data_IF_360523530430
#
_entry.id   IF_360523530430
#
_cell.length_a   1.000
_cell.length_b   1.000
_cell.length_c   1.000
_cell.angle_alpha   90.00
_cell.angle_beta   90.00
_cell.angle_gamma   90.00
#
_symmetry.space_group_name_H-M   'P 1'
#
loop_
_entity.id
_entity.type
_entity.pdbx_description
1 polymer ?
#
# COMPACT_ATOMS: atom_id res chain seq x y z
N UNK A 1 -14.31 -21.01 -47.66
CA UNK A 1 -15.18 -20.80 -46.41
C UNK A 1 -14.37 -19.57 -45.74
N UNK A 2 -15.13 -18.21 -45.96
CA UNK A 2 -14.56 -16.79 -45.26
C UNK A 2 -14.86 -16.79 -43.82
N UNK A 3 -14.02 -16.27 -43.16
CA UNK A 3 -14.42 -16.07 -41.44
C UNK A 3 -15.32 -14.40 -41.06
N UNK A 4 -16.38 -15.02 -41.13
CA UNK A 4 -17.32 -14.06 -40.65
C UNK A 4 -16.50 -12.90 -39.57
N UNK A 5 -16.63 -11.46 -40.16
CA UNK A 5 -15.96 -11.22 -39.16
C UNK A 5 -17.37 -10.51 -38.37
N UNK A 6 -17.98 -10.09 -36.95
CA UNK A 6 -18.30 -9.76 -35.93
C UNK A 6 -17.97 -8.31 -35.68
N UNK A 7 -18.86 -7.40 -36.13
CA UNK A 7 -18.63 -5.40 -35.84
C UNK A 7 -18.99 -5.31 -34.39
N UNK A 8 -17.74 -5.05 -34.33
CA UNK A 8 -17.57 -4.60 -33.02
C UNK A 8 -18.60 -3.23 -32.51
N UNK A 9 -19.31 -3.33 -31.34
CA UNK A 9 -20.10 -2.17 -31.13
C UNK A 9 -19.10 -1.58 -30.09
N UNK A 10 -18.96 -0.24 -30.12
CA UNK A 10 -18.17 0.90 -29.95
C UNK A 10 -19.65 1.52 -28.25
N UNK A 11 -19.09 1.02 -27.24
CA UNK A 11 -19.86 1.10 -26.17
C UNK A 11 -19.67 2.57 -24.96
N UNK A 12 -18.58 3.21 -25.33
CA UNK A 12 -18.08 4.72 -25.56
C UNK A 12 -19.04 5.54 -25.50
N UNK A 13 -20.45 6.39 -24.47
CA UNK A 13 -21.13 7.41 -24.16
C UNK A 13 -20.05 8.68 -24.71
N UNK A 14 -19.90 9.37 -25.71
CA UNK A 14 -19.37 10.60 -25.66
C UNK A 14 -19.76 11.51 -24.80
N UNK A 15 -18.87 12.44 -23.99
CA UNK A 15 -19.28 13.18 -22.66
C UNK A 15 -20.01 14.32 -23.69
N UNK A 16 -21.39 15.11 -24.06
CA UNK A 16 -22.19 15.75 -24.41
C UNK A 16 -21.36 17.06 -23.60
N UNK A 17 -21.14 18.22 -24.34
CA UNK A 17 -20.84 19.59 -24.09
C UNK A 17 -22.15 19.39 -23.55
N UNK A 18 -22.51 20.52 -22.20
CA UNK A 18 -23.17 21.58 -21.87
C UNK A 18 -23.65 22.16 -22.45
N UNK A 19 -24.54 22.72 -23.26
CA UNK A 19 -25.10 24.19 -23.23
C UNK A 19 -25.96 24.71 -22.64
N UNK A 20 -25.48 26.08 -22.68
CA UNK A 20 -25.81 26.88 -21.26
C UNK A 20 -27.61 27.26 -21.02
N UNK A 21 -28.02 27.17 -19.99
CA UNK A 21 -29.25 27.31 -20.05
C UNK A 21 -29.35 27.88 -18.37
N UNK A 22 -29.56 29.29 -18.01
CA UNK A 22 -29.66 29.80 -17.02
C UNK A 22 -30.63 30.16 -15.73
N UNK A 23 -30.78 29.52 -14.25
CA UNK A 23 -30.75 30.38 -12.99
C UNK A 23 -29.89 30.39 -12.21
N UNK A 24 -30.23 31.47 -11.50
CA UNK A 24 -29.17 32.07 -10.21
C UNK A 24 -29.39 31.25 -9.17
N UNK A 25 -27.90 31.57 -8.54
CA UNK A 25 -27.92 32.07 -6.95
C UNK A 25 -26.43 32.16 -6.65
N UNK A 26 -26.18 33.05 -5.68
CA UNK A 26 -25.30 33.92 -5.70
C UNK A 26 -23.95 32.30 -4.59
N UNK A 27 -22.50 32.40 -5.30
CA UNK A 27 -21.23 32.86 -4.19
C UNK A 27 -19.41 32.73 -4.97
N UNK A 28 -19.36 33.89 -4.21
CA UNK A 28 -17.96 34.02 -5.30
C UNK A 28 -16.80 33.36 -5.83
N UNK A 29 -16.99 33.35 -7.03
CA UNK A 29 -15.84 32.59 -7.81
C UNK A 29 -14.55 33.34 -7.59
N UNK A 30 -13.55 33.33 -6.88
CA UNK A 30 -12.00 34.29 -7.90
C UNK A 30 -11.93 34.21 -8.82
N UNK A 31 -12.13 36.01 -9.46
CA UNK A 31 -11.32 36.24 -11.14
C UNK A 31 -10.21 36.03 -10.84
N UNK A 32 -9.77 35.05 -11.99
CA UNK A 32 -8.49 35.55 -12.00
C UNK A 32 -7.71 36.44 -12.09
N UNK A 33 -6.63 36.89 -10.82
CA UNK A 33 -5.74 38.32 -11.90
C UNK A 33 -5.33 38.10 -12.73
N UNK A 34 -5.91 38.85 -13.76
CA UNK A 34 -4.78 39.38 -14.54
C UNK A 34 -3.79 39.99 -14.85
N UNK A 35 -2.63 39.36 -14.06
CA UNK A 35 -1.17 40.17 -14.27
C UNK A 35 -0.92 40.47 -15.50
N UNK A 36 -0.33 41.44 -15.92
CA UNK A 36 -0.09 42.29 -17.33
C UNK A 36 1.30 40.80 -17.49
N UNK A 37 0.86 40.39 -18.25
CA UNK A 37 1.83 39.31 -18.74
C UNK A 37 3.21 40.16 -19.56
N UNK A 38 4.09 40.88 -18.89
CA UNK A 38 5.23 41.67 -19.26
C UNK A 38 5.71 40.96 -20.38
N UNK A 39 5.98 41.46 -21.44
CA UNK A 39 6.65 40.76 -23.01
C UNK A 39 7.81 40.00 -22.52
N UNK A 40 7.55 38.45 -22.92
CA UNK A 40 8.92 37.50 -22.49
C UNK A 40 9.93 38.25 -24.18
N UNK A 41 10.88 38.98 -23.13
CA UNK A 41 12.18 39.42 -23.92
C UNK A 41 12.31 38.13 -24.92
N UNK A 42 12.66 38.68 -26.28
CA UNK A 42 12.47 37.52 -27.38
C UNK A 42 13.77 36.57 -27.32
N UNK A 43 14.96 37.36 -26.14
CA UNK A 43 16.21 36.62 -26.00
C UNK A 43 16.54 36.97 -24.46
N UNK A 44 16.42 36.08 -23.96
CA UNK A 44 16.58 36.03 -22.50
C UNK A 44 17.88 35.42 -22.40
N UNK A 45 18.42 34.39 -23.28
CA UNK A 45 19.85 34.22 -23.01
C UNK A 45 20.81 34.58 -24.58
N UNK A 46 20.41 35.55 -25.16
CA UNK A 46 21.65 36.12 -25.82
C UNK A 46 22.51 36.92 -25.09
N UNK A 47 22.67 36.64 -23.91
CA UNK A 47 24.31 37.21 -23.22
C UNK A 47 25.30 35.66 -22.84
N UNK A 48 24.08 34.67 -22.88
CA UNK A 48 25.31 33.20 -22.06
C UNK A 48 26.25 32.58 -23.41
N UNK A 49 27.38 32.81 -23.07
CA UNK A 49 28.40 31.60 -23.61
C UNK A 49 28.61 30.73 -23.30
N UNK A 50 28.16 29.55 -23.68
CA UNK A 50 28.02 28.11 -23.03
C UNK A 50 29.27 27.22 -23.95
N UNK A 51 30.04 27.24 -23.69
CA UNK A 51 31.63 26.37 -23.91
C UNK A 51 31.20 25.23 -23.91
N UNK A 52 30.72 24.53 -24.87
CA UNK A 52 30.20 22.91 -25.21
C UNK A 52 30.87 21.82 -24.37
N UNK A 53 32.31 22.73 -24.55
CA UNK A 53 33.53 21.84 -24.37
C UNK A 53 33.79 21.59 -22.65
N UNK A 54 33.26 22.66 -22.24
CA UNK A 54 33.54 22.60 -20.82
C UNK A 54 32.47 21.42 -19.75
N UNK A 55 31.27 21.07 -20.77
CA UNK A 55 30.48 20.53 -19.97
C UNK A 55 30.78 18.94 -19.78
N UNK A 56 31.80 18.90 -18.85
CA UNK A 56 32.25 17.30 -18.60
C UNK A 56 31.13 16.62 -17.55
N UNK A 57 30.02 16.85 -17.38
CA UNK A 57 29.72 16.38 -16.26
C UNK A 57 28.48 15.56 -17.24
N UNK A 58 28.96 13.96 -16.95
CA UNK A 58 28.07 12.98 -17.01
C UNK A 58 27.25 12.52 -16.11
N UNK A 59 26.05 12.97 -16.16
CA UNK A 59 24.67 12.92 -15.34
C UNK A 59 24.68 11.25 -15.52
N UNK A 60 24.80 10.85 -13.95
CA UNK A 60 24.24 8.96 -13.97
C UNK A 60 22.37 9.10 -14.82
N UNK A 61 22.25 8.51 -15.60
CA UNK A 61 21.02 8.25 -16.11
C UNK A 61 19.64 8.23 -15.03
N UNK A 62 18.45 9.17 -14.50
CA UNK A 62 18.04 8.60 -13.83
C UNK A 62 16.74 7.97 -14.28
N UNK A 63 17.03 6.79 -15.06
CA UNK A 63 16.36 5.50 -15.50
C UNK A 63 16.36 4.85 -14.78
N UNK A 64 15.82 5.13 -13.53
CA UNK A 64 15.60 4.13 -12.30
C UNK A 64 14.37 4.45 -12.77
N UNK A 65 13.68 4.56 -13.80
CA UNK A 65 12.04 4.18 -14.32
C UNK A 65 11.57 2.77 -13.27
N UNK A 66 10.80 3.16 -12.43
CA UNK A 66 10.16 2.40 -11.77
C UNK A 66 9.95 0.96 -12.64
N UNK A 67 11.15 -0.17 -12.35
CA UNK A 67 10.94 -1.31 -12.89
C UNK A 67 10.20 -1.90 -12.39
N UNK A 68 8.98 -2.05 -13.57
CA UNK A 68 7.79 -2.99 -13.12
C UNK A 68 8.05 -4.36 -12.61
N UNK A 69 7.18 -4.67 -11.52
CA UNK A 69 8.17 -5.82 -11.03
C UNK A 69 7.96 -7.03 -12.02
N UNK A 70 6.98 -6.99 -12.89
CA UNK A 70 7.82 -8.11 -14.31
C UNK A 70 9.16 -8.24 -14.89
N UNK A 71 9.59 -7.45 -14.48
CA UNK A 71 11.29 -6.96 -15.21
C UNK A 71 12.33 -8.09 -14.10
N UNK A 72 11.65 -7.70 -13.03
CA UNK A 72 12.65 -8.57 -11.98
C UNK A 72 12.72 -10.21 -12.08
N UNK A 73 11.24 -11.19 -12.41
CA UNK A 73 11.28 -11.99 -12.76
C UNK A 73 11.94 -12.37 -14.04
N UNK A 74 12.74 -11.43 -14.93
CA UNK A 74 13.04 -11.70 -16.08
C UNK A 74 14.70 -11.88 -16.07
N UNK A 75 15.14 -10.99 -15.03
CA UNK A 75 16.58 -10.98 -14.88
C UNK A 75 16.75 -12.34 -14.15
N UNK A 76 17.40 -13.54 -14.86
CA UNK A 76 17.51 -14.72 -14.64
C UNK A 76 19.13 -14.98 -13.11
N UNK A 77 18.79 -15.67 -12.75
CA UNK A 77 19.49 -16.02 -11.66
C UNK A 77 20.66 -16.88 -12.43
N UNK A 78 20.84 -16.99 -13.41
CA UNK A 78 22.12 -17.52 -14.02
C UNK A 78 22.98 -16.58 -15.41
N UNK A 79 22.62 -15.14 -15.69
CA UNK A 79 22.82 -14.14 -15.95
C UNK A 79 22.52 -13.88 -17.64
N UNK A 80 21.80 -15.41 -18.13
CA UNK A 80 21.28 -15.56 -19.32
C UNK A 80 20.22 -14.77 -19.74
N UNK A 81 20.44 -13.31 -20.56
CA UNK A 81 19.43 -12.05 -20.56
C UNK A 81 18.07 -12.51 -21.03
N UNK A 82 17.51 -13.84 -21.85
CA UNK A 82 16.20 -14.50 -22.06
C UNK A 82 16.12 -15.44 -22.25
N UNK A 83 14.90 -16.00 -21.18
CA UNK A 83 14.78 -17.38 -20.84
C UNK A 83 13.46 -17.39 -22.20
N UNK A 84 13.95 -18.86 -22.96
CA UNK A 84 12.80 -19.38 -24.05
C UNK A 84 11.27 -19.47 -22.95
N UNK A 85 10.44 -19.09 -24.61
CA UNK A 85 9.04 -19.07 -24.26
C UNK A 85 8.11 -20.42 -23.25
N UNK A 86 8.79 -21.75 -23.84
CA UNK A 86 8.64 -22.97 -23.54
C UNK A 86 9.58 -22.76 -21.85
N UNK A 87 10.39 -22.69 -21.53
CA UNK A 87 11.12 -22.25 -20.04
C UNK A 87 10.50 -21.58 -19.00
N UNK A 88 10.07 -20.24 -19.72
CA UNK A 88 9.02 -19.50 -18.71
C UNK A 88 7.56 -20.10 -18.35
N UNK A 89 7.06 -20.76 -19.07
CA UNK A 89 5.90 -21.49 -19.25
C UNK A 89 5.93 -22.57 -18.63
N UNK A 90 7.07 -23.30 -18.46
CA UNK A 90 7.35 -24.59 -17.38
C UNK A 90 7.72 -23.70 -15.58
N UNK A 91 8.72 -22.81 -15.70
CA UNK A 91 8.50 -22.50 -14.42
C UNK A 91 7.43 -22.01 -14.07
N UNK A 92 6.40 -21.08 -15.10
CA UNK A 92 5.02 -20.54 -14.02
C UNK A 92 4.43 -21.80 -13.82
N UNK A 93 4.24 -23.53 -14.59
CA UNK A 93 3.35 -24.51 -13.65
C UNK A 93 4.07 -24.76 -13.10
N UNK A 94 5.43 -24.98 -12.60
CA UNK A 94 5.99 -25.69 -11.44
C UNK A 94 6.04 -24.41 -10.30
N UNK A 95 6.02 -23.16 -10.28
CA UNK A 95 5.90 -22.27 -9.40
C UNK A 95 4.44 -22.57 -9.41
N UNK A 96 3.42 -22.71 -9.87
CA UNK A 96 1.88 -22.83 -9.95
C UNK A 96 2.04 -24.06 -8.99
N UNK A 97 2.17 -25.33 -9.29
CA UNK A 97 1.80 -26.13 -8.25
C UNK A 97 2.98 -26.05 -7.04
N UNK A 98 3.86 -26.04 -7.14
CA UNK A 98 4.97 -25.83 -5.66
C UNK A 98 3.74 -25.38 -4.82
N UNK A 99 3.01 -23.72 -5.29
CA UNK A 99 1.98 -22.60 -4.60
C UNK A 99 0.49 -23.79 -4.05
N UNK A 100 0.20 -24.29 -4.35
CA UNK A 100 -1.17 -25.10 -4.76
C UNK A 100 -0.38 -26.38 -3.23
N UNK A 101 0.51 -27.06 -3.91
CA UNK A 101 0.95 -28.37 -3.00
C UNK A 101 1.59 -27.77 -1.21
N UNK A 102 2.17 -26.96 -1.50
CA UNK A 102 2.31 -26.06 0.07
C UNK A 102 0.78 -25.26 0.75
N UNK A 103 0.19 -25.31 -0.38
CA UNK A 103 -1.50 -25.03 0.72
C UNK A 103 -2.33 -26.03 1.22
N UNK A 104 -2.17 -26.85 0.56
CA UNK A 104 -2.92 -28.49 0.32
C UNK A 104 -1.96 -29.10 1.86
N UNK A 105 -0.50 -28.59 1.89
CA UNK A 105 -0.13 -29.30 3.09
C UNK A 105 -0.45 -28.61 4.05
N UNK A 106 -0.10 -27.20 4.16
CA UNK A 106 -0.76 -26.37 5.29
C UNK A 106 -1.90 -26.85 5.75
N UNK A 107 -2.80 -27.19 4.91
CA UNK A 107 -4.25 -27.53 5.06
C UNK A 107 -4.53 -28.77 5.67
N UNK A 108 -3.43 -29.44 5.60
CA UNK A 108 -3.25 -31.07 5.82
C UNK A 108 -2.79 -30.96 7.63
N UNK A 109 -2.18 -30.09 7.69
CA UNK A 109 -1.29 -29.92 8.98
C UNK A 109 -2.04 -29.17 10.04
N UNK A 110 -3.16 -28.23 9.40
CA UNK A 110 -3.68 -27.91 10.15
C UNK A 110 -4.98 -28.88 10.62
N UNK A 111 -5.46 -29.64 9.87
CA UNK A 111 -6.66 -30.62 10.34
C UNK A 111 -5.95 -31.25 11.06
N UNK A 112 -5.09 -31.79 10.82
CA UNK A 112 -4.01 -32.96 12.08
C UNK A 112 -3.77 -32.01 13.46
N UNK A 113 -3.48 -30.55 13.42
CA UNK A 113 -3.74 -29.72 14.61
C UNK A 113 -4.99 -29.74 15.52
N UNK A 114 -6.30 -29.54 14.70
CA UNK A 114 -7.53 -29.41 15.34
C UNK A 114 -7.80 -30.67 15.94
N UNK A 115 -7.42 -31.82 15.29
CA UNK A 115 -7.45 -33.23 15.76
C UNK A 115 -6.86 -33.21 17.18
N UNK A 116 -5.38 -33.29 16.80
CA UNK A 116 -4.43 -33.49 17.97
C UNK A 116 -5.35 -32.71 19.22
N UNK A 117 -5.32 -31.59 18.94
CA UNK A 117 -6.42 -30.67 19.99
C UNK A 117 -7.60 -30.94 20.60
N UNK A 118 -8.30 -31.81 20.03
CA UNK A 118 -9.38 -32.33 20.25
C UNK A 118 -9.31 -33.65 21.38
N UNK A 119 -8.18 -34.45 20.59
CA UNK A 119 -7.87 -35.74 21.61
C UNK A 119 -6.68 -36.09 22.98
N UNK A 120 -6.20 -35.16 22.97
CA UNK A 120 -4.86 -34.95 23.94
C UNK A 120 -5.55 -34.14 24.84
N UNK A 121 -5.55 -35.28 26.50
CA UNK A 121 -5.30 -34.80 28.02
C UNK A 121 -4.18 -33.40 28.49
N UNK A 122 -3.17 -33.88 27.59
CA UNK A 122 -2.07 -32.37 27.20
C UNK A 122 -2.24 -32.32 26.21
N UNK A 123 -1.97 -30.61 25.63
CA UNK A 123 -2.35 -29.88 24.34
C UNK A 123 -1.21 -30.25 23.66
N UNK A 124 -1.37 -29.61 21.95
CA UNK A 124 -0.45 -29.66 21.16
C UNK A 124 1.17 -29.23 21.75
N UNK A 125 1.73 -30.08 21.35
CA UNK A 125 2.89 -30.50 21.53
C UNK A 125 3.97 -29.59 20.35
N UNK A 126 3.15 -29.96 18.60
CA UNK A 126 4.34 -30.07 17.30
C UNK A 126 4.58 -28.30 17.44
N UNK A 127 4.02 -27.40 17.80
CA UNK A 127 4.50 -26.51 18.08
C UNK A 127 5.45 -26.09 18.54
N UNK A 128 6.06 -27.01 19.56
CA UNK A 128 7.52 -26.75 20.52
C UNK A 128 8.64 -27.32 19.64
N UNK A 129 8.29 -28.44 18.78
CA UNK A 129 9.13 -28.58 17.86
C UNK A 129 9.36 -28.17 16.22
N UNK A 130 8.10 -27.20 15.67
CA UNK A 130 8.30 -26.59 14.45
C UNK A 130 9.15 -25.52 14.68
N UNK A 131 8.89 -24.75 16.51
CA UNK A 131 9.82 -23.56 16.62
C UNK A 131 11.46 -23.99 16.27
N UNK A 132 11.69 -25.07 16.31
CA UNK A 132 13.20 -25.36 16.75
C UNK A 132 13.80 -25.22 14.81
N UNK A 133 15.08 -24.47 14.99
CA UNK A 133 15.88 -24.17 13.76
C UNK A 133 16.31 -26.45 13.14
N UNK A 134 15.66 -25.97 11.64
CA UNK A 134 16.29 -27.25 11.07
C UNK A 134 17.57 -27.61 11.39
N UNK A 135 18.78 -28.40 11.33
CA UNK A 135 19.98 -29.17 11.28
C UNK A 135 20.39 -28.45 10.54
N UNK A 136 20.01 -28.56 9.02
CA UNK A 136 20.97 -27.81 8.01
C UNK A 136 20.89 -26.01 8.61
N UNK A 137 20.04 -25.42 8.59
CA UNK A 137 20.26 -24.20 9.35
C UNK A 137 21.06 -23.83 10.16
N UNK A 138 21.31 -24.65 11.02
CA UNK A 138 22.30 -24.68 12.20
C UNK A 138 23.27 -24.81 11.85
N UNK A 139 23.79 -25.63 10.89
CA UNK A 139 25.12 -26.12 10.36
C UNK A 139 25.29 -25.30 9.73
N UNK A 140 24.30 -24.47 8.52
CA UNK A 140 25.05 -23.34 8.01
C UNK A 140 25.25 -21.81 8.62
N UNK A 141 24.47 -21.58 10.24
CA UNK A 141 24.45 -20.37 10.61
C UNK A 141 25.38 -20.72 11.72
N UNK A 142 26.58 -21.13 11.87
CA UNK A 142 27.50 -22.20 13.16
C UNK A 142 28.04 -20.01 13.51
N UNK A 143 28.10 -19.55 12.84
CA UNK A 143 28.93 -18.15 13.35
C UNK A 143 27.48 -16.87 13.83
N UNK A 144 26.69 -17.13 13.26
CA UNK A 144 25.75 -15.85 13.90
C UNK A 144 23.98 -16.11 14.09
N UNK A 145 23.98 -16.88 14.92
CA UNK A 145 22.86 -17.46 15.68
C UNK A 145 21.99 -15.96 16.32
N UNK A 146 21.42 -14.87 15.61
CA UNK A 146 21.35 -13.75 16.44
C UNK A 146 19.43 -14.55 16.04
N UNK A 147 18.99 -14.35 17.01
CA UNK A 147 17.57 -14.67 17.41
C UNK A 147 16.96 -13.15 16.75
N UNK A 148 16.26 -13.42 15.33
CA UNK A 148 16.10 -12.12 15.12
C UNK A 148 14.32 -12.10 15.49
N UNK A 149 13.96 -11.51 16.43
CA UNK A 149 12.85 -10.92 16.98
C UNK A 149 12.03 -10.45 15.83
N UNK A 150 11.18 -11.22 15.78
CA UNK A 150 9.72 -11.54 14.57
C UNK A 150 9.31 -10.46 14.86
N UNK A 151 10.00 -8.82 14.44
CA UNK A 151 9.58 -7.16 14.47
C UNK A 151 8.35 -7.86 13.01
N UNK A 152 7.58 -7.95 13.33
CA UNK A 152 6.41 -7.50 12.57
C UNK A 152 6.61 -5.97 11.73
N UNK A 153 7.28 -5.78 11.12
CA UNK A 153 7.17 -4.79 9.62
C UNK A 153 5.87 -4.96 9.41
N UNK A 154 5.18 -4.51 9.88
CA UNK A 154 3.41 -4.00 9.18
C UNK A 154 3.78 -2.75 8.18
N UNK A 155 3.58 -3.26 7.34
CA UNK A 155 4.07 -2.21 6.06
C UNK A 155 2.74 -1.25 6.20
N UNK A 156 3.32 0.41 6.29
CA UNK A 156 2.39 1.33 6.70
C UNK A 156 1.81 1.51 5.64
N UNK A 157 0.18 1.70 6.45
CA UNK A 157 -1.06 0.98 5.89
C UNK A 157 -1.22 2.51 4.02
N UNK A 158 -1.20 2.29 3.07
CA UNK A 158 -1.76 3.20 2.14
C UNK A 158 -3.01 4.15 2.59
N UNK A 159 -3.26 5.04 2.08
CA UNK A 159 -4.01 6.25 2.54
C UNK A 159 -5.52 5.72 2.07
N UNK A 160 -6.38 5.58 3.44
CA UNK A 160 -7.82 5.34 3.46
C UNK A 160 -8.81 5.76 1.87
N UNK A 161 -9.66 4.75 1.50
CA UNK A 161 -10.77 5.18 0.62
C UNK A 161 -11.65 6.58 0.74
N UNK A 162 -11.41 7.35 -0.19
CA UNK A 162 -11.98 8.79 0.14
C UNK A 162 -13.32 8.41 1.10
N UNK A 163 -13.99 8.08 0.68
CA UNK A 163 -15.68 7.21 1.33
C UNK A 163 -15.64 7.03 2.60
N UNK A 164 -14.11 6.31 3.14
CA UNK A 164 -14.03 5.83 4.23
C UNK A 164 -13.61 7.48 5.61
N UNK A 165 -12.42 8.09 4.77
CA UNK A 165 -12.41 9.58 4.80
C UNK A 165 -13.27 10.61 5.36
N UNK A 166 -14.16 10.47 4.68
CA UNK A 166 -15.45 11.61 4.33
C UNK A 166 -16.63 11.04 5.49
N UNK A 167 -16.60 9.58 5.99
CA UNK A 167 -17.54 9.24 6.81
C UNK A 167 -16.57 9.64 8.41
N UNK A 168 -15.33 9.56 8.66
CA UNK A 168 -14.63 9.32 9.79
C UNK A 168 -14.55 11.14 9.86
N UNK A 169 -14.60 11.70 9.06
CA UNK A 169 -14.51 13.41 9.12
C UNK A 169 -16.39 13.62 9.78
N UNK A 170 -17.11 13.55 8.83
CA UNK A 170 -18.47 13.66 9.71
C UNK A 170 -18.78 13.09 11.05
N UNK A 171 -18.21 11.95 11.50
CA UNK A 171 -18.07 11.43 12.59
C UNK A 171 -17.28 12.46 13.66
N UNK A 172 -16.25 12.60 13.27
CA UNK A 172 -15.67 14.28 13.45
C UNK A 172 -16.35 15.21 14.20
N UNK A 173 -16.61 15.80 13.11
CA UNK A 173 -17.87 17.04 13.41
C UNK A 173 -19.12 16.81 14.12
N UNK A 174 -19.72 15.59 14.43
CA UNK A 174 -20.58 15.20 14.97
C UNK A 174 -20.28 15.14 16.60
N UNK A 175 -18.82 14.09 16.72
CA UNK A 175 -18.35 14.43 18.40
C UNK A 175 -17.59 15.35 18.79
N UNK A 176 -17.48 16.20 17.85
CA UNK A 176 -17.11 17.49 17.95
C UNK A 176 -18.42 18.85 18.94
N UNK A 177 -19.14 18.52 17.65
CA UNK A 177 -20.85 19.24 17.86
C UNK A 177 -21.33 19.14 19.40
N UNK A 178 -21.23 17.69 19.59
CA UNK A 178 -21.55 17.10 20.89
C UNK A 178 -21.13 17.50 22.05
N UNK A 179 -19.39 17.82 21.95
CA UNK A 179 -18.68 18.13 23.49
C UNK A 179 -18.68 19.59 23.41
N UNK A 180 -18.96 20.28 22.34
CA UNK A 180 -19.60 21.95 22.42
C UNK A 180 -20.42 22.23 23.09
N UNK A 181 -21.23 21.12 22.99
CA UNK A 181 -22.81 21.23 23.58
C UNK A 181 -23.02 20.98 24.70
N UNK A 182 -21.96 19.80 25.74
CA UNK A 182 -21.82 19.19 27.03
C UNK A 182 -21.21 21.02 27.86
N UNK A 183 -22.22 21.19 28.84
CA UNK A 183 -22.29 22.18 29.64
C UNK A 183 -20.85 21.80 30.50
N UNK A 184 -20.61 20.78 31.21
CA UNK A 184 -19.27 20.47 31.89
C UNK A 184 -17.92 20.63 30.94
N UNK A 185 -17.93 20.39 29.86
CA UNK A 185 -16.50 21.30 28.92
C UNK A 185 -16.58 22.45 28.53
N UNK A 186 -17.90 23.15 28.77
CA UNK A 186 -17.90 24.96 28.35
C UNK A 186 -17.44 25.37 29.83
N UNK A 187 -17.92 24.79 30.29
CA UNK A 187 -17.20 25.05 32.10
C UNK A 187 -15.56 24.83 32.83
N UNK A 188 -15.26 23.62 32.46
CA UNK A 188 -13.72 23.39 32.58
C UNK A 188 -13.32 22.28 31.47
N UNK A 189 -12.90 22.90 30.57
CA UNK A 189 -12.51 21.92 29.34
C UNK A 189 -11.38 21.10 30.29
N UNK A 190 -10.51 21.39 30.60
CA UNK A 190 -8.82 21.16 31.21
C UNK A 190 -9.45 19.63 32.09
N UNK A 191 -10.37 20.05 32.80
CA UNK A 191 -11.10 19.06 33.90
C UNK A 191 -11.42 18.09 33.43
N UNK A 192 -12.13 18.24 32.63
CA UNK A 192 -13.33 17.41 31.83
C UNK A 192 -12.67 16.47 31.15
N UNK A 193 -11.40 16.94 30.22
CA UNK A 193 -10.03 15.97 29.49
C UNK A 193 -9.50 15.17 30.35
N UNK A 194 -9.01 16.19 31.19
CA UNK A 194 -8.06 15.39 32.46
C UNK A 194 -8.68 13.60 32.75
N UNK A 195 -10.00 14.21 33.70
CA UNK A 195 -10.96 12.76 34.17
C UNK A 195 -11.18 12.03 32.57
N UNK A 196 -11.38 12.55 31.27
CA UNK A 196 -11.66 11.59 30.73
C UNK A 196 -10.53 10.85 30.04
N UNK A 197 -9.35 11.04 30.01
CA UNK A 197 -8.06 10.70 29.26
C UNK A 197 -7.56 9.40 31.31
N UNK A 198 -7.96 9.76 32.47
CA UNK A 198 -8.04 9.04 33.60
C UNK A 198 -8.30 7.62 32.64
N UNK A 199 -9.75 7.84 32.89
CA UNK A 199 -11.01 6.92 32.78
C UNK A 199 -10.42 5.90 31.49
N UNK A 200 -9.73 6.30 30.24
CA UNK A 200 -9.30 5.39 29.17
C UNK A 200 -8.29 4.88 29.88
N UNK A 201 -7.42 5.08 30.81
CA UNK A 201 -6.20 4.51 30.90
C UNK A 201 -6.50 3.69 31.90
N UNK A 202 -7.04 3.53 32.88
CA UNK A 202 -7.89 2.71 33.44
C UNK A 202 -9.08 1.50 32.67
N UNK A 203 -9.84 2.35 31.67
CA UNK A 203 -10.02 0.73 30.76
C UNK A 203 -9.21 0.14 30.56
N UNK A 204 -7.81 0.37 29.68
CA UNK A 204 -6.67 0.01 29.26
C UNK A 204 -6.42 -1.14 30.18
N UNK A 205 -5.63 -0.40 31.42
CA UNK A 205 -5.04 -1.64 32.32
C UNK A 205 -6.34 -2.37 32.73
N UNK A 206 -7.58 -2.42 32.64
CA UNK A 206 -8.01 -3.56 33.17
C UNK A 206 -8.83 -4.80 31.95
N UNK A 207 -8.48 -4.28 30.69
CA UNK A 207 -8.40 -4.78 29.37
C UNK A 207 -6.73 -5.47 29.39
N UNK A 208 -6.25 -5.37 29.66
CA UNK A 208 -4.95 -5.96 29.51
C UNK A 208 -4.66 -7.38 31.05
N UNK A 209 -5.83 -6.89 31.98
CA UNK A 209 -5.52 -8.08 33.51
C UNK A 209 -6.65 -9.24 32.67
N UNK A 210 -7.34 -9.23 31.54
CA UNK A 210 -8.37 -10.14 31.27
C UNK A 210 -7.29 -11.10 30.41
#
# INVERSE_FOLDING_TARGET
MGKLKRQRKKLHLSSGKIVEASKKSDNEVHKPVDLPLMPVKDDIFSGINIELGALKTKLEDDVKSVKSVKSVKSESVDGSKHMSKKLKLQLRRDALLKRIDTLNQMKKEQNARDKRKRIAVIGDTNPLLDALPSLESLMQNKSNMHFKSLENNKKKKGIEKAKQRKKKQMEHIQTFKQIINNKTFSTNPFETISRHVKSVVEQDKLAVKK
#
